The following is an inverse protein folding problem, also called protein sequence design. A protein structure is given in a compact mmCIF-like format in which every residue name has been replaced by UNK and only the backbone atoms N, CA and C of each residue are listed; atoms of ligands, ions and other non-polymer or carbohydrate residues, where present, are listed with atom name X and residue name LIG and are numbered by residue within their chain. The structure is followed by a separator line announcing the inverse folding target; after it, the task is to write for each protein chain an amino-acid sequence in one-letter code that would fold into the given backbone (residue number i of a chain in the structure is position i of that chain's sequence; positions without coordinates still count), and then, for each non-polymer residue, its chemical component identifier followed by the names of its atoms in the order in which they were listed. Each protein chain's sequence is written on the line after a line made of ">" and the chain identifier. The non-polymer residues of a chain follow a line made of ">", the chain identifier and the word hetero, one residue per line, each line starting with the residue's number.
data_IF_335577968061
#
_entry.id   IF_335577968061
#
_cell.length_a   1.000
_cell.length_b   1.000
_cell.length_c   1.000
_cell.angle_alpha   90.00
_cell.angle_beta   90.00
_cell.angle_gamma   90.00
#
_symmetry.space_group_name_H-M   'P 1'
#
loop_
_entity.id
_entity.type
_entity.pdbx_description
1 polymer ?
#
# COMPACT_ATOMS: atom_id res chain seq x y z
N UNK A 1 21.50 1.21 2.47
CA UNK A 1 20.48 2.32 2.04
C UNK A 1 19.45 1.41 1.88
N UNK A 2 18.23 2.05 2.38
CA UNK A 2 17.30 1.79 2.23
C UNK A 2 16.48 2.75 0.78
N UNK A 3 15.57 1.80 0.52
CA UNK A 3 14.73 2.27 -0.98
C UNK A 3 13.93 2.74 -0.54
N UNK A 4 13.27 3.78 0.44
CA UNK A 4 12.36 4.51 1.04
C UNK A 4 12.17 5.71 -0.61
N UNK A 5 12.52 5.77 -1.37
CA UNK A 5 12.09 6.82 -2.48
C UNK A 5 11.67 6.35 -3.42
N UNK A 6 11.12 7.55 -3.92
CA UNK A 6 10.34 7.57 -5.12
C UNK A 6 10.38 8.52 -5.88
N UNK A 7 9.85 9.10 -7.26
CA UNK A 7 10.32 10.26 -8.27
C UNK A 7 8.69 10.53 -8.58
N UNK A 8 8.67 11.73 -9.07
CA UNK A 8 7.61 12.44 -10.34
C UNK A 8 8.36 13.01 -11.64
N UNK A 9 8.10 11.88 -12.69
CA UNK A 9 8.74 12.47 -13.69
C UNK A 9 7.77 13.32 -15.07
N UNK A 10 8.20 14.29 -15.18
CA UNK A 10 7.50 15.21 -16.14
C UNK A 10 7.81 14.09 -17.61
N UNK A 11 6.65 13.19 -18.35
CA UNK A 11 6.78 12.23 -19.31
C UNK A 11 5.69 12.77 -20.30
N UNK A 12 6.29 14.07 -20.94
CA UNK A 12 5.32 14.81 -21.67
C UNK A 12 5.80 14.44 -23.23
N UNK A 13 7.44 14.39 -22.92
CA UNK A 13 8.17 13.98 -23.92
C UNK A 13 8.15 12.37 -23.44
N UNK A 14 7.78 11.20 -23.78
CA UNK A 14 8.40 9.69 -23.68
C UNK A 14 9.92 9.47 -23.80
N UNK A 15 10.64 10.31 -24.83
CA UNK A 15 11.95 10.08 -25.12
C UNK A 15 12.81 10.45 -24.37
N UNK A 16 12.08 11.61 -23.51
CA UNK A 16 12.91 12.46 -22.59
C UNK A 16 11.97 12.33 -21.42
N UNK A 17 11.86 11.75 -20.26
CA UNK A 17 11.85 11.81 -19.15
C UNK A 17 12.38 12.77 -18.77
N UNK A 18 11.76 13.78 -17.66
CA UNK A 18 12.62 14.64 -16.97
C UNK A 18 12.26 14.56 -15.13
N UNK A 19 13.20 14.37 -14.05
CA UNK A 19 12.38 14.16 -13.35
C UNK A 19 12.15 15.83 -12.29
N UNK A 20 10.71 15.96 -11.99
CA UNK A 20 10.26 17.04 -11.22
C UNK A 20 10.74 16.98 -9.73
N UNK A 21 10.60 16.19 -9.22
CA UNK A 21 10.66 15.90 -7.76
C UNK A 21 11.19 14.47 -7.06
N UNK A 22 11.86 14.19 -6.33
CA UNK A 22 11.99 12.92 -5.24
C UNK A 22 11.81 13.13 -3.80
N UNK A 23 11.24 12.06 -3.24
CA UNK A 23 11.19 11.88 -1.65
C UNK A 23 11.62 10.83 -1.32
N UNK A 24 12.63 10.91 -0.08
CA UNK A 24 12.86 9.95 0.64
C UNK A 24 12.72 10.32 2.11
N UNK A 25 12.03 9.07 3.02
CA UNK A 25 11.87 9.00 4.11
C UNK A 25 12.47 8.44 5.10
N UNK A 26 13.76 7.89 4.04
CA UNK A 26 14.98 7.33 4.96
C UNK A 26 16.03 8.00 5.33
N UNK A 27 16.66 8.28 6.37
CA UNK A 27 16.01 7.82 7.90
C UNK A 27 14.59 9.06 8.12
N UNK A 28 14.07 8.86 8.87
CA UNK A 28 14.00 7.37 10.12
C UNK A 28 13.39 6.43 9.84
N UNK A 29 12.34 6.02 8.60
CA UNK A 29 11.51 4.92 7.87
C UNK A 29 12.58 4.42 7.10
N UNK A 30 13.08 2.93 7.15
CA UNK A 30 13.66 2.15 6.56
C UNK A 30 13.16 1.25 5.87
N UNK A 31 12.05 1.65 5.60
CA UNK A 31 10.78 0.46 4.77
C UNK A 31 11.05 0.79 3.26
N UNK A 32 11.34 0.06 2.37
CA UNK A 32 11.31 0.28 0.75
C UNK A 32 10.06 0.57 0.23
N UNK A 33 10.03 1.91 -0.59
CA UNK A 33 9.07 2.46 -0.91
C UNK A 33 8.49 1.47 -2.15
N UNK A 34 7.59 0.63 -2.37
CA UNK A 34 6.92 -0.46 -3.51
C UNK A 34 5.97 0.05 -4.61
N UNK A 35 5.16 0.46 -4.02
CA UNK A 35 4.12 1.09 -4.76
C UNK A 35 4.07 2.65 -4.78
N UNK A 36 3.56 2.94 -5.94
CA UNK A 36 3.41 4.82 -5.50
C UNK A 36 2.09 4.74 -6.64
N UNK A 37 1.13 5.13 -6.05
CA UNK A 37 -0.63 5.37 -6.93
C UNK A 37 -1.28 6.16 -6.43
N UNK A 38 -1.37 7.00 -8.01
CA UNK A 38 -2.04 7.79 -7.85
C UNK A 38 -3.24 8.02 -7.78
N UNK A 39 -4.25 8.45 -7.12
CA UNK A 39 -5.46 8.64 -7.29
C UNK A 39 -6.09 9.23 -7.97
N UNK A 40 -6.79 8.72 -9.24
CA UNK A 40 -7.28 9.41 -10.70
C UNK A 40 -8.33 10.32 -10.71
N UNK A 41 -8.36 11.15 -9.09
CA UNK A 41 -9.46 11.65 -9.11
C UNK A 41 -9.54 13.02 -7.62
N UNK A 42 -9.71 13.90 -7.87
CA UNK A 42 -9.06 15.07 -6.32
C UNK A 42 -10.28 14.78 -5.45
N UNK A 43 -9.56 14.50 -3.95
CA UNK A 43 -10.22 13.86 -2.35
C UNK A 43 -10.07 15.28 -2.14
N UNK A 44 -11.06 15.62 -1.84
CA UNK A 44 -11.36 17.05 -1.00
C UNK A 44 -10.72 18.41 -1.73
N UNK A 45 -10.69 18.25 -2.84
CA UNK A 45 -10.10 19.41 -3.85
C UNK A 45 -8.18 19.62 -3.58
N UNK A 46 -8.08 18.08 -3.49
CA UNK A 46 -6.37 17.73 -3.36
C UNK A 46 -5.88 16.46 -4.78
N UNK A 47 -5.20 16.75 -4.98
CA UNK A 47 -4.19 15.25 -6.02
C UNK A 47 -3.57 14.40 -5.05
N UNK A 48 -4.35 13.49 -4.36
CA UNK A 48 -3.45 12.37 -3.66
C UNK A 48 -2.78 11.38 -4.22
N UNK A 49 -1.63 10.71 -3.91
CA UNK A 49 -0.85 9.82 -4.08
C UNK A 49 -0.85 9.11 -3.04
N UNK A 50 -1.05 7.82 -2.83
CA UNK A 50 -0.72 6.94 -2.22
C UNK A 50 0.52 5.86 -2.47
N UNK A 51 1.07 5.64 -1.06
CA UNK A 51 2.44 4.99 -1.17
C UNK A 51 2.58 3.89 -0.06
N UNK A 52 2.79 2.52 -0.81
CA UNK A 52 2.86 1.53 -0.07
C UNK A 52 4.47 1.24 -0.18
N UNK A 53 4.60 1.29 1.34
CA UNK A 53 6.02 0.68 1.37
C UNK A 53 5.85 -0.90 1.69
N UNK A 54 7.22 -1.89 1.52
CA UNK A 54 7.15 -3.21 1.73
C UNK A 54 7.72 -3.60 2.72
N UNK A 55 7.02 -4.72 3.73
CA UNK A 55 7.45 -5.58 4.28
C UNK A 55 8.68 -6.49 4.08
N UNK A 56 9.96 -5.83 4.38
CA UNK A 56 10.81 -7.22 4.29
C UNK A 56 11.56 -8.04 5.44
N UNK A 57 10.51 -8.05 6.11
CA UNK A 57 10.84 -8.88 7.25
C UNK A 57 12.07 -8.46 8.50
N UNK A 58 12.83 -9.78 8.51
CA UNK A 58 13.88 -9.45 9.61
C UNK A 58 15.26 -8.14 9.45
N UNK A 59 15.49 -8.23 8.13
CA UNK A 59 16.42 -7.46 7.37
C UNK A 59 16.45 -5.89 7.93
N UNK A 60 15.87 -5.48 8.50
CA UNK A 60 15.39 -4.14 9.19
C UNK A 60 15.12 -4.28 10.56
N UNK A 61 15.05 -5.51 10.81
CA UNK A 61 14.86 -5.71 12.79
C UNK A 61 15.77 -4.81 13.54
N UNK A 62 15.48 -3.99 14.58
CA UNK A 62 14.06 -4.09 15.21
C UNK A 62 13.91 -2.83 14.43
N UNK A 63 12.28 -2.79 13.26
CA UNK A 63 11.62 -1.40 12.92
C UNK A 63 10.57 -2.27 13.16
N UNK A 64 9.96 -0.91 13.40
CA UNK A 64 7.75 -1.04 12.86
C UNK A 64 7.97 -1.30 11.74
N UNK A 65 6.54 -2.77 11.22
CA UNK A 65 6.41 -3.10 9.80
C UNK A 65 6.21 -1.71 8.86
N UNK A 66 6.36 -2.46 7.62
CA UNK A 66 5.85 -1.52 6.81
C UNK A 66 4.75 -1.09 6.41
N UNK A 67 3.88 -0.09 6.29
CA UNK A 67 2.88 0.80 6.44
C UNK A 67 2.52 1.84 5.36
N UNK A 68 1.60 2.29 4.69
CA UNK A 68 0.96 3.07 3.87
C UNK A 68 1.21 4.45 4.02
N UNK A 69 1.08 5.15 2.91
CA UNK A 69 1.42 6.73 2.77
C UNK A 69 0.69 7.44 2.13
N UNK A 70 -0.12 8.24 2.84
CA UNK A 70 -0.77 9.22 2.26
C UNK A 70 -0.07 10.72 2.03
N UNK A 71 -0.30 11.04 0.75
CA UNK A 71 0.85 12.43 0.19
C UNK A 71 -0.04 12.89 -0.38
N UNK A 72 -0.36 14.28 -0.49
CA UNK A 72 -0.54 15.32 -1.01
C UNK A 72 0.47 15.62 -2.41
N UNK A 73 0.21 15.79 -3.56
CA UNK A 73 0.59 16.13 -4.49
C UNK A 73 -0.01 17.11 -5.22
N UNK A 74 -0.75 17.90 -4.90
CA UNK A 74 -1.61 18.97 -5.76
C UNK A 74 -0.32 19.90 -6.19
N UNK A 75 0.71 20.01 -5.68
CA UNK A 75 1.55 20.63 -6.01
C UNK A 75 2.93 19.69 -5.75
N UNK A 76 2.97 19.48 -7.44
CA UNK A 76 3.94 18.17 -7.89
C UNK A 76 5.55 18.20 -7.57
N UNK A 77 5.64 19.69 -7.49
CA UNK A 77 7.22 20.22 -6.81
C UNK A 77 7.56 20.20 -5.70
N UNK A 78 6.26 20.10 -5.09
CA UNK A 78 6.83 19.93 -3.22
C UNK A 78 5.64 19.31 -2.88
N UNK A 79 5.53 17.91 -2.79
CA UNK A 79 4.64 16.65 -2.54
C UNK A 79 4.69 16.65 -0.67
N UNK A 80 3.64 16.57 -0.49
CA UNK A 80 4.09 16.87 1.27
C UNK A 80 3.19 15.12 1.53
N UNK A 81 3.18 14.51 2.38
CA UNK A 81 2.90 13.39 3.14
C UNK A 81 2.14 14.13 4.62
N UNK A 82 0.91 13.34 4.58
CA UNK A 82 -0.18 14.03 5.09
C UNK A 82 -0.88 13.51 6.08
N UNK A 83 -0.99 11.79 5.72
CA UNK A 83 -1.33 10.58 6.96
C UNK A 83 -0.39 9.50 6.27
N UNK A 84 -1.12 8.08 7.42
CA UNK A 84 -0.71 7.02 7.09
C UNK A 84 -1.48 6.23 7.70
N UNK A 85 -1.82 4.93 7.27
CA UNK A 85 -2.34 3.94 7.56
C UNK A 85 -2.03 2.75 8.17
N UNK A 86 -1.74 1.76 9.20
CA UNK A 86 -1.65 0.83 9.59
C UNK A 86 -2.29 -0.61 9.69
N UNK A 87 -2.56 -1.29 9.90
CA UNK A 87 -3.49 -2.71 9.85
C UNK A 87 -3.62 -2.71 11.44
N UNK A 88 -2.94 -2.37 12.44
CA UNK A 88 -2.74 -2.81 13.65
C UNK A 88 -1.41 -1.15 14.30
N UNK A 89 -2.23 -0.54 15.02
CA UNK A 89 -1.68 0.62 15.15
C UNK A 89 -0.20 0.02 16.59
N UNK A 90 -0.97 -0.74 17.60
CA UNK A 90 0.30 -1.37 18.43
C UNK A 90 0.69 -2.58 17.37
N UNK A 91 0.87 -2.35 16.17
CA UNK A 91 2.50 -3.57 15.92
C UNK A 91 3.34 -3.69 16.42
N UNK A 92 3.79 -5.20 16.86
CA UNK A 92 4.48 -5.39 17.76
C UNK A 92 6.06 -5.85 16.77
N UNK A 93 7.52 -5.55 16.96
CA UNK A 93 8.65 -5.67 16.11
C UNK A 93 8.22 -7.08 15.32
N UNK A 94 8.19 -7.16 14.20
CA UNK A 94 8.68 -8.26 13.20
C UNK A 94 8.59 -9.76 13.84
N UNK A 95 7.50 -10.88 13.20
CA UNK A 95 7.75 -12.01 13.42
C UNK A 95 8.56 -12.83 12.70
N UNK A 96 9.06 -13.32 13.27
CA UNK A 96 10.38 -14.62 12.04
C UNK A 96 9.67 -15.09 11.50
N UNK A 97 8.22 -15.59 11.94
CA UNK A 97 7.53 -16.94 11.45
C UNK A 97 6.50 -16.04 10.04
N UNK A 98 5.97 -14.91 10.36
CA UNK A 98 5.75 -14.57 9.51
C UNK A 98 5.54 -12.62 9.20
N UNK A 99 6.03 -12.67 7.61
CA UNK A 99 5.86 -11.25 7.27
C UNK A 99 4.35 -10.24 7.54
N UNK A 100 4.48 -9.36 8.19
CA UNK A 100 3.43 -8.83 8.85
C UNK A 100 3.53 -7.85 8.37
N UNK A 101 2.74 -6.69 7.26
CA UNK A 101 3.15 -5.67 7.28
C UNK A 101 2.47 -5.24 5.29
N UNK A 102 2.73 -3.53 5.06
CA UNK A 102 2.24 -3.23 3.74
C UNK A 102 3.12 -3.71 3.08
N UNK A 103 2.38 -4.24 1.67
CA UNK A 103 3.17 -4.31 0.16
C UNK A 103 2.72 -4.38 -0.61
N UNK A 104 1.54 -4.25 -1.29
CA UNK A 104 1.12 -3.50 -2.32
C UNK A 104 -0.49 -3.25 -2.39
N UNK A 105 -0.68 -1.92 -3.01
CA UNK A 105 -2.16 -1.56 -3.76
C UNK A 105 -2.88 -2.15 -5.14
N UNK A 106 -3.99 -1.51 -4.84
CA UNK A 106 -4.31 -2.33 -5.98
C UNK A 106 -3.79 -1.35 -7.25
N UNK A 107 -3.84 -1.68 -8.33
CA UNK A 107 -3.09 -0.52 -9.65
C UNK A 107 -4.24 0.42 -10.63
N UNK A 108 -5.66 -0.15 -9.88
CA UNK A 108 -6.86 0.74 -10.35
C UNK A 108 -7.67 0.93 -9.24
N UNK A 109 -8.02 2.15 -9.38
CA UNK A 109 -9.06 2.97 -8.93
C UNK A 109 -10.49 2.99 -9.10
N UNK A 110 -11.43 3.04 -8.25
CA UNK A 110 -12.89 2.70 -9.27
C UNK A 110 -13.39 3.74 -8.14
N UNK A 111 -13.16 3.63 -6.67
CA UNK A 111 -13.66 5.09 -5.89
C UNK A 111 -12.96 4.68 -4.61
N UNK A 112 -13.36 5.83 -3.34
CA UNK A 112 -12.31 5.55 -2.87
C UNK A 112 -12.30 4.36 -1.61
N UNK A 113 -12.53 3.33 -1.90
CA UNK A 113 -12.09 2.00 -1.76
C UNK A 113 -11.04 1.45 -1.98
N UNK A 114 -9.71 1.71 -1.34
CA UNK A 114 -8.65 1.19 -1.65
C UNK A 114 -8.42 -0.35 -0.88
N UNK A 115 -8.14 -1.36 -2.14
CA UNK A 115 -7.66 -2.48 -1.15
C UNK A 115 -6.27 -3.15 -1.52
N UNK A 116 -5.26 -3.03 -0.22
CA UNK A 116 -3.95 -3.24 -0.39
C UNK A 116 -3.39 -4.60 0.20
N UNK A 117 -2.65 -5.23 0.27
CA UNK A 117 -2.33 -6.64 0.67
C UNK A 117 -1.54 -6.04 1.30
N UNK A 118 -1.07 -7.33 2.99
CA UNK A 118 -0.37 -6.94 3.33
C UNK A 118 0.15 -8.52 4.34
N UNK A 119 0.49 -8.95 3.66
CA UNK A 119 1.39 -10.34 3.98
C UNK A 119 0.23 -11.35 4.63
N UNK A 120 0.78 -11.39 6.32
CA UNK A 120 -0.10 -12.35 6.92
C UNK A 120 -1.02 -11.21 7.62
N UNK A 121 -0.92 -9.72 7.11
CA UNK A 121 -2.51 -9.06 7.52
C UNK A 121 -3.40 -9.48 6.45
N UNK A 122 -3.35 -10.25 5.32
CA UNK A 122 -4.10 -10.35 4.30
C UNK A 122 -4.90 -9.28 3.24
N UNK A 123 -5.15 -9.04 3.22
CA UNK A 123 -6.21 -7.57 1.87
C UNK A 123 -7.20 -7.16 3.06
N UNK A 124 -6.65 -5.89 3.06
CA UNK A 124 -7.16 -4.50 3.43
C UNK A 124 -7.55 -4.25 3.38
N UNK A 125 -9.13 -3.71 3.26
CA UNK A 125 -10.10 -2.42 2.88
C UNK A 125 -10.09 -0.88 3.44
N UNK A 126 -9.68 -0.10 2.69
CA UNK A 126 -9.21 1.38 3.31
C UNK A 126 -10.09 2.02 2.59
N UNK A 127 -11.06 3.08 3.46
CA UNK A 127 -11.63 4.33 2.49
C UNK A 127 -10.25 5.38 2.89
N UNK A 128 -10.24 6.28 1.51
CA UNK A 128 -9.16 7.19 1.35
C UNK A 128 -10.10 8.55 1.21
N UNK A 129 -11.07 8.79 1.22
CA UNK A 129 -12.34 9.62 0.87
C UNK A 129 -11.84 10.84 1.54
N UNK A 130 -11.29 10.29 3.18
CA UNK A 130 -10.71 11.60 4.19
C UNK A 130 -9.13 11.66 4.21
N UNK A 131 -8.32 12.29 2.87
CA UNK A 131 -6.78 11.71 2.77
C UNK A 131 -5.97 12.22 4.35
N UNK A 132 -6.70 13.04 5.27
CA UNK A 132 -6.13 12.67 6.18
C UNK A 132 -6.56 11.90 7.53
N UNK A 133 -7.13 11.34 7.69
CA UNK A 133 -7.35 9.82 8.27
C UNK A 133 -8.20 8.76 7.37
N UNK A 134 -7.02 7.80 7.16
CA UNK A 134 -7.45 6.73 6.29
C UNK A 134 -8.23 5.96 6.97
N UNK A 135 -9.40 4.91 6.83
CA UNK A 135 -10.16 4.10 7.71
C UNK A 135 -10.19 3.00 7.09
N UNK A 136 -10.12 1.30 7.88
CA UNK A 136 -10.34 0.37 7.17
C UNK A 136 -11.71 0.47 7.65
N UNK A 137 -12.03 -0.01 6.40
CA UNK A 137 -13.40 -0.79 6.51
C UNK A 137 -13.45 -2.09 6.34
N UNK A 138 -12.70 -2.93 6.21
CA UNK A 138 -12.78 -4.15 6.92
C UNK A 138 -11.38 -5.23 6.45
N UNK A 139 -11.31 -6.27 6.29
CA UNK A 139 -9.95 -6.94 6.04
C UNK A 139 -10.72 -8.79 5.84
N UNK A 140 -9.69 -9.09 4.87
CA UNK A 140 -10.01 -10.94 4.54
C UNK A 140 -8.61 -11.42 4.68
N UNK A 141 -8.88 -12.17 5.28
CA UNK A 141 -7.51 -13.77 5.83
C UNK A 141 -8.15 -14.88 4.94
N UNK A 142 -6.94 -14.80 3.68
CA UNK A 142 -7.14 -16.07 3.16
C UNK A 142 -6.49 -17.34 4.06
N UNK A 143 -7.16 -18.58 4.27
CA UNK A 143 -6.33 -19.37 4.68
C UNK A 143 -4.79 -19.77 4.56
N UNK A 144 -4.08 -20.04 5.55
CA UNK A 144 -2.10 -20.41 4.69
C UNK A 144 -2.69 -21.71 3.79
N UNK A 145 -1.97 -21.32 3.23
CA UNK A 145 -1.37 -22.94 1.91
C UNK A 145 -0.91 -23.79 2.68
N UNK A 146 -1.02 -25.24 1.81
CA UNK A 146 -0.84 -26.44 2.27
C UNK A 146 0.25 -26.44 2.69
N UNK A 147 0.63 -26.69 4.02
CA UNK A 147 1.96 -27.21 5.13
C UNK A 147 2.67 -25.40 5.56
N UNK A 148 2.01 -24.42 5.23
CA UNK A 148 2.32 -22.64 6.16
C UNK A 148 1.27 -22.77 6.92
N UNK A 149 1.46 -21.93 8.10
CA UNK A 149 0.77 -21.29 9.45
C UNK A 149 0.14 -20.15 9.25
N UNK A 150 0.76 -19.04 8.07
CA UNK A 150 0.29 -18.01 7.73
C UNK A 150 0.12 -17.89 6.29
N UNK A 151 -0.78 -16.89 6.12
CA UNK A 151 -0.87 -16.10 4.64
C UNK A 151 -0.33 -15.46 4.54
N UNK A 152 -0.09 -15.53 2.81
CA UNK A 152 1.68 -14.36 2.54
C UNK A 152 0.92 -13.54 1.23
N UNK A 153 -0.64 -12.98 1.27
CA UNK A 153 -1.13 -12.21 0.69
C UNK A 153 -0.05 -10.80 0.02
N UNK A 154 -0.28 -10.79 -1.44
CA UNK A 154 1.02 -10.72 -2.17
C UNK A 154 0.58 -9.65 -3.21
N UNK A 155 -0.40 -10.13 -4.01
CA UNK A 155 -1.08 -8.88 -4.67
C UNK A 155 -3.05 -8.61 -4.86
N UNK A 156 -3.06 -7.89 -5.17
CA UNK A 156 -4.89 -7.79 -5.21
C UNK A 156 -5.05 -6.58 -6.86
N UNK A 157 -5.89 -7.38 -7.70
CA UNK A 157 -6.31 -6.80 -9.01
C UNK A 157 -8.08 -6.36 -8.46
N UNK A 158 -8.25 -5.49 -8.62
CA UNK A 158 -9.69 -4.67 -8.81
C UNK A 158 -10.88 -4.28 -9.91
N UNK A 159 -11.87 -4.87 -9.83
CA UNK A 159 -12.56 -4.79 -11.10
C UNK A 159 -13.58 -3.83 -11.15
N UNK A 160 -14.07 -2.86 -12.00
CA UNK A 160 -15.09 -1.86 -11.94
C UNK A 160 -16.71 -2.71 -11.39
N UNK A 161 -16.65 -3.76 -11.45
CA UNK A 161 -17.58 -4.50 -10.84
C UNK A 161 -17.81 -4.65 -9.63
N UNK A 162 -16.90 -4.64 -8.42
CA UNK A 162 -16.50 -4.67 -7.28
C UNK A 162 -15.90 -6.18 -7.18
N UNK A 163 -15.21 -6.79 -7.46
CA UNK A 163 -14.36 -7.86 -7.62
C UNK A 163 -13.14 -7.65 -7.34
N UNK A 164 -12.57 -8.77 -6.46
CA UNK A 164 -10.79 -8.29 -5.82
C UNK A 164 -10.29 -9.71 -6.15
N UNK A 165 -9.47 -9.80 -7.14
CA UNK A 165 -8.79 -11.28 -7.37
C UNK A 165 -7.32 -10.80 -6.59
N UNK A 166 -7.59 -11.44 -5.48
CA UNK A 166 -6.37 -12.13 -4.76
C UNK A 166 -5.51 -12.94 -4.58
N UNK A 167 -3.83 -12.28 -4.61
CA UNK A 167 -3.30 -13.85 -4.58
C UNK A 167 -2.48 -13.84 -3.73
N UNK A 168 -2.33 -14.74 -3.03
CA UNK A 168 -1.31 -15.52 -2.01
C UNK A 168 -0.22 -16.27 -2.06
N UNK A 169 1.18 -15.92 -2.04
CA UNK A 169 2.36 -16.18 -2.45
C UNK A 169 2.19 -18.09 -2.14
N UNK A 170 2.24 -18.12 -0.80
CA UNK A 170 1.78 -19.47 -0.60
C UNK A 170 0.81 -19.76 -0.72
N UNK A 171 -0.81 -19.80 -0.59
CA UNK A 171 -2.27 -20.00 -0.54
C UNK A 171 -2.77 -20.20 -1.95
N UNK A 172 -2.50 -19.15 -2.84
CA UNK A 172 -2.85 -19.76 -4.01
C UNK A 172 -3.58 -18.12 -4.44
N UNK A 173 -5.06 -18.08 -5.08
CA UNK A 173 -5.57 -17.43 -5.62
C UNK A 173 -6.82 -17.47 -5.03
N UNK A 174 -7.81 -16.20 -5.16
CA UNK A 174 -9.28 -16.00 -4.27
C UNK A 174 -9.66 -15.19 -5.35
N UNK A 175 -10.80 -14.78 -5.34
CA UNK A 175 -12.04 -13.72 -6.35
C UNK A 175 -12.44 -13.66 -4.99
N UNK A 176 -12.97 -12.01 -4.58
CA UNK A 176 -13.62 -11.80 -3.63
C UNK A 176 -14.71 -10.38 -4.07
N UNK A 177 -15.53 -10.72 -3.23
CA UNK A 177 -16.86 -9.25 -3.74
C UNK A 177 -16.95 -8.44 -2.19
N UNK A 178 -16.77 -7.29 -2.32
CA UNK A 178 -17.05 -6.50 -1.00
C UNK A 178 -18.73 -6.68 -0.79
N UNK A 179 -18.97 -7.01 0.64
CA UNK A 179 -20.27 -6.68 0.78
C UNK A 179 -20.59 -5.88 2.03
N UNK A 180 -19.95 -4.82 1.98
CA UNK A 180 -20.32 -4.06 3.32
C UNK A 180 -21.00 -2.68 2.63
N UNK A 181 -21.95 -2.26 3.32
CA UNK A 181 -23.07 -1.35 3.32
C UNK A 181 -21.86 0.14 2.58
#
# INVERSE_FOLDING_TARGET
>A
KSDGMWYIFDISDLARPEPIVHMDWSPPYPCPSHTTLPVPWDIMGRRILVVSDEEVGDRLAPTPNAFLWIVDITEETNPIPISTYRARPEDQPFDPDCWYGCHQSQEQLYDNRLAVTWFGGGLRMIDISNPWQPEELGYYLPEPGQGYQVAQSNDVFATPEGLYYLVDRLGGFEILEWVGA
#
